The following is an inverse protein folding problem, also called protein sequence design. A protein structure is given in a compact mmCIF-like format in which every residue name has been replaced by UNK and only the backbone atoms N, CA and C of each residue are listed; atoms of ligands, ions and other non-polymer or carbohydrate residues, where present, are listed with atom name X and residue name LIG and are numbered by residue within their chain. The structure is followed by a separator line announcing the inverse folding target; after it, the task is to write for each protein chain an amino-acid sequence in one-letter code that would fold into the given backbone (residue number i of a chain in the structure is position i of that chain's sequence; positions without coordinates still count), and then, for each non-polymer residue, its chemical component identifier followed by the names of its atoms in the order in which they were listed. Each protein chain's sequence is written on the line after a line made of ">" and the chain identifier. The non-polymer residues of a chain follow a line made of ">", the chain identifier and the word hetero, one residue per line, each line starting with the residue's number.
data_IF_035144627502
#
_entry.id   IF_035144627502
#
_cell.length_a   1.000
_cell.length_b   1.000
_cell.length_c   1.000
_cell.angle_alpha   90.00
_cell.angle_beta   90.00
_cell.angle_gamma   90.00
#
_symmetry.space_group_name_H-M   'P 1'
#
loop_
_entity.id
_entity.type
_entity.pdbx_description
1 polymer ?
#
# COMPACT_ATOMS: atom_id res chain seq x y z
N UNK A 1 -44.97 -37.72 59.46
CA UNK A 1 -45.30 -36.15 58.75
C UNK A 1 -44.26 -35.22 57.63
N UNK A 2 -44.95 -34.99 56.41
CA UNK A 2 -44.71 -34.66 55.30
C UNK A 2 -43.63 -34.38 54.59
N UNK A 3 -43.63 -34.87 53.45
CA UNK A 3 -42.82 -34.84 52.08
C UNK A 3 -42.58 -33.74 51.09
N UNK A 4 -42.41 -33.17 50.15
CA UNK A 4 -42.56 -32.02 49.06
C UNK A 4 -41.71 -30.58 48.89
N UNK A 5 -40.72 -30.13 48.13
CA UNK A 5 -41.40 -30.03 46.71
C UNK A 5 -39.59 -29.44 46.19
N UNK A 6 -39.92 -29.77 45.06
CA UNK A 6 -38.45 -29.21 43.85
C UNK A 6 -39.67 -29.15 42.21
N UNK A 7 -39.35 -28.14 41.22
CA UNK A 7 -38.52 -26.33 41.24
C UNK A 7 -39.76 -26.06 40.37
N UNK A 8 -39.43 -25.10 39.70
CA UNK A 8 -38.23 -25.06 38.26
C UNK A 8 -37.16 -23.41 38.17
N UNK A 9 -36.01 -23.34 37.44
CA UNK A 9 -35.75 -22.98 36.49
C UNK A 9 -35.99 -21.45 36.22
N UNK A 10 -34.73 -20.52 36.17
CA UNK A 10 -34.62 -19.84 34.99
C UNK A 10 -33.39 -18.99 35.63
N UNK A 11 -31.91 -19.54 34.44
CA UNK A 11 -31.01 -18.67 33.69
C UNK A 11 -31.32 -17.69 33.09
N UNK A 12 -30.46 -16.68 32.62
CA UNK A 12 -29.27 -16.30 32.83
C UNK A 12 -28.71 -14.71 32.83
N UNK A 13 -27.50 -14.33 33.13
CA UNK A 13 -26.75 -13.01 31.98
C UNK A 13 -25.49 -12.40 33.45
N UNK A 14 -24.45 -13.19 33.28
CA UNK A 14 -23.21 -12.78 32.91
C UNK A 14 -23.06 -11.39 33.19
N UNK A 15 -21.78 -11.41 34.18
CA UNK A 15 -20.47 -10.32 33.81
C UNK A 15 -19.34 -10.92 34.49
N UNK A 16 -18.49 -11.16 33.16
CA UNK A 16 -16.77 -10.99 33.35
C UNK A 16 -16.08 -9.73 33.86
N UNK A 17 -15.08 -10.22 34.89
CA UNK A 17 -14.17 -9.13 35.29
C UNK A 17 -12.89 -9.30 33.74
N UNK A 18 -12.66 -8.51 33.94
CA UNK A 18 -11.31 -8.28 33.10
C UNK A 18 -9.93 -8.51 33.19
N UNK A 19 -9.23 -8.93 32.85
CA UNK A 19 -7.45 -9.16 32.97
C UNK A 19 -6.68 -7.79 32.86
N UNK A 20 -5.65 -7.87 33.71
CA UNK A 20 -4.76 -6.05 33.79
C UNK A 20 -3.54 -6.35 32.90
N UNK A 21 -3.93 -4.50 32.73
CA UNK A 21 -2.36 -3.88 31.88
C UNK A 21 -1.46 -4.37 32.05
N UNK A 22 -0.25 -4.66 31.22
CA UNK A 22 0.88 -4.65 31.73
C UNK A 22 1.60 -3.06 31.69
N UNK A 23 2.28 -3.08 32.67
CA UNK A 23 2.83 -1.55 32.94
C UNK A 23 4.15 -0.91 32.16
N UNK A 24 3.96 -0.48 31.63
CA UNK A 24 5.49 0.09 30.64
C UNK A 24 6.04 1.17 31.91
N UNK A 25 7.40 0.65 32.13
CA UNK A 25 8.23 1.64 32.92
C UNK A 25 8.89 2.12 31.70
N UNK A 26 8.72 3.73 31.63
CA UNK A 26 9.16 4.48 30.71
C UNK A 26 10.41 5.14 31.59
N UNK A 27 11.72 4.84 31.52
CA UNK A 27 13.26 5.47 31.95
C UNK A 27 13.33 6.61 30.89
N UNK A 28 12.99 7.34 31.55
CA UNK A 28 13.33 9.01 31.55
C UNK A 28 14.81 9.52 31.87
N UNK A 29 15.73 9.25 30.03
CA UNK A 29 16.74 10.32 29.90
C UNK A 29 16.75 11.28 29.81
N UNK A 30 18.31 12.72 29.90
CA UNK A 30 17.43 13.88 29.85
C UNK A 30 18.28 14.65 28.87
N UNK A 31 17.34 15.26 28.13
CA UNK A 31 17.87 16.40 26.63
C UNK A 31 19.24 17.55 27.06
N UNK A 32 20.22 17.47 26.34
CA UNK A 32 21.59 18.61 26.35
C UNK A 32 20.88 19.07 25.03
N UNK A 33 20.89 20.53 25.61
CA UNK A 33 20.62 21.69 24.92
C UNK A 33 21.52 21.88 23.89
N UNK A 34 21.53 22.52 22.87
CA UNK A 34 22.39 23.92 21.82
C UNK A 34 23.26 24.20 21.95
N UNK A 35 23.85 24.22 20.82
CA UNK A 35 24.95 25.46 20.28
C UNK A 35 24.35 25.77 18.92
N UNK A 36 24.06 27.41 18.92
CA UNK A 36 23.78 28.59 18.20
C UNK A 36 24.99 28.88 17.14
N UNK A 37 25.03 28.74 15.65
CA UNK A 37 25.96 29.18 14.91
C UNK A 37 25.25 30.62 13.83
N UNK A 38 25.09 31.96 14.47
CA UNK A 38 24.78 32.62 12.93
C UNK A 38 26.24 33.51 12.48
N UNK A 39 25.98 33.17 10.91
CA UNK A 39 26.72 34.93 9.90
C UNK A 39 27.00 34.16 9.02
N UNK A 40 26.83 34.91 7.88
CA UNK A 40 26.66 36.56 7.64
C UNK A 40 26.15 36.61 6.47
N UNK A 41 25.01 37.92 6.46
CA UNK A 41 24.99 39.06 5.18
C UNK A 41 26.26 39.45 4.72
N UNK A 42 26.77 39.98 3.16
CA UNK A 42 25.67 40.64 2.38
C UNK A 42 26.71 41.17 0.85
N UNK A 43 26.48 41.77 0.69
CA UNK A 43 24.78 42.17 -0.61
C UNK A 43 25.53 42.40 -2.02
N UNK A 44 25.05 42.56 -3.31
CA UNK A 44 25.13 43.71 -4.18
C UNK A 44 24.89 42.96 -5.80
N UNK A 45 24.00 44.02 -6.63
CA UNK A 45 23.30 43.72 -7.73
C UNK A 45 24.28 44.55 -9.06
N UNK A 46 24.04 44.90 -10.08
CA UNK A 46 23.06 44.35 -11.24
C UNK A 46 22.90 44.04 -12.74
N UNK A 47 22.34 44.08 -13.67
CA UNK A 47 22.51 43.97 -15.03
C UNK A 47 20.83 43.64 -15.34
N UNK A 48 20.26 44.12 -15.64
CA UNK A 48 19.54 45.10 -17.28
C UNK A 48 19.99 44.11 -18.42
N UNK A 49 18.89 44.52 -18.75
CA UNK A 49 19.14 43.72 -20.40
C UNK A 49 17.61 43.38 -21.27
N UNK A 50 16.23 43.65 -21.19
CA UNK A 50 15.38 43.13 -22.19
C UNK A 50 15.95 44.18 -23.30
N UNK A 51 15.88 43.52 -24.97
CA UNK A 51 14.91 44.75 -25.63
C UNK A 51 13.88 43.33 -26.18
N UNK A 52 12.52 43.63 -26.45
CA UNK A 52 11.52 44.15 -27.25
C UNK A 52 12.14 43.56 -28.93
N UNK A 53 10.83 42.82 -29.70
CA UNK A 53 10.03 43.41 -30.68
C UNK A 53 10.25 42.85 -32.34
N UNK A 54 9.40 42.89 -33.13
CA UNK A 54 9.02 42.18 -34.40
C UNK A 54 9.32 41.91 -35.41
N UNK A 55 8.68 40.76 -36.00
CA UNK A 55 8.25 40.44 -37.11
C UNK A 55 7.41 39.07 -37.07
N UNK A 56 6.30 38.93 -37.65
CA UNK A 56 5.59 39.89 -39.08
C UNK A 56 4.95 38.45 -39.74
N UNK A 57 3.85 38.50 -40.58
CA UNK A 57 2.85 37.34 -40.76
C UNK A 57 3.31 36.88 -41.74
N UNK A 58 3.34 35.25 -41.65
CA UNK A 58 3.29 34.86 -43.07
C UNK A 58 1.52 34.29 -43.35
N UNK A 59 1.59 35.33 -44.77
CA UNK A 59 0.56 35.47 -45.66
C UNK A 59 0.19 34.04 -46.47
N UNK A 60 -0.31 33.54 -46.44
CA UNK A 60 -0.99 32.39 -48.02
C UNK A 60 -2.59 32.85 -48.40
N UNK A 61 -2.32 33.18 -49.62
CA UNK A 61 -2.94 33.94 -50.13
C UNK A 61 -4.01 32.47 -50.49
N UNK A 62 -5.55 32.57 -50.53
CA UNK A 62 -6.24 32.21 -51.45
C UNK A 62 -7.62 32.88 -52.18
N UNK A 63 -7.77 33.49 -52.95
CA UNK A 63 -9.42 33.67 -53.49
C UNK A 63 -10.26 32.54 -52.89
N UNK A 64 -10.87 31.96 -52.62
CA UNK A 64 -12.36 32.69 -52.69
C UNK A 64 -13.65 32.73 -52.15
N UNK A 65 -14.22 33.19 -51.77
CA UNK A 65 -15.89 32.93 -51.11
C UNK A 65 -16.08 31.76 -51.13
N UNK A 66 -16.40 31.95 -49.17
CA UNK A 66 -17.51 30.79 -48.83
C UNK A 66 -17.95 31.48 -46.97
N UNK A 67 -19.42 31.86 -47.23
CA UNK A 67 -20.05 32.29 -46.33
C UNK A 67 -19.87 32.33 -44.83
N UNK A 68 -19.40 33.06 -44.02
CA UNK A 68 -19.04 32.43 -42.61
C UNK A 68 -20.42 32.38 -41.76
N UNK A 69 -21.60 31.68 -42.29
CA UNK A 69 -23.14 31.25 -42.05
C UNK A 69 -23.25 29.98 -41.23
N UNK A 70 -22.90 29.27 -41.64
CA UNK A 70 -22.28 27.13 -41.44
C UNK A 70 -21.77 26.66 -40.38
N UNK A 71 -21.43 27.23 -39.55
CA UNK A 71 -20.56 26.65 -38.41
C UNK A 71 -21.89 26.11 -37.25
N UNK A 72 -21.92 25.29 -38.20
CA UNK A 72 -22.89 23.73 -37.29
C UNK A 72 -21.95 23.08 -36.49
N UNK A 73 -21.98 23.15 -35.19
CA UNK A 73 -21.32 22.05 -34.30
C UNK A 73 -21.53 20.69 -35.09
N UNK A 74 -20.57 19.73 -35.18
CA UNK A 74 -20.78 18.49 -35.37
C UNK A 74 -20.00 17.98 -33.96
N UNK A 75 -21.08 17.56 -33.40
CA UNK A 75 -20.60 16.61 -32.51
C UNK A 75 -20.48 15.44 -32.78
N UNK A 76 -19.18 14.20 -32.84
CA UNK A 76 -19.16 13.12 -33.58
C UNK A 76 -19.75 12.25 -32.54
N UNK A 77 -21.55 11.30 -32.58
CA UNK A 77 -21.59 10.58 -31.94
C UNK A 77 -22.46 10.02 -33.54
N UNK A 78 -21.95 8.73 -33.52
CA UNK A 78 -22.62 7.71 -34.36
C UNK A 78 -23.24 8.21 -35.83
N UNK A 79 -21.99 8.22 -36.74
CA UNK A 79 -21.85 8.32 -38.12
C UNK A 79 -21.52 6.91 -38.36
N UNK A 80 -21.48 5.97 -38.83
CA UNK A 80 -21.22 4.44 -39.29
C UNK A 80 -20.02 5.16 -40.59
N UNK A 81 -18.94 4.71 -40.71
CA UNK A 81 -17.64 5.10 -41.73
C UNK A 81 -17.88 4.19 -42.58
N UNK A 82 -18.91 4.03 -43.33
CA UNK A 82 -19.42 2.66 -44.46
C UNK A 82 -19.74 3.39 -45.38
N UNK A 83 -20.64 4.65 -45.75
CA UNK A 83 -21.05 5.28 -46.51
C UNK A 83 -19.94 5.83 -47.99
N UNK A 84 -19.17 6.39 -47.44
CA UNK A 84 -17.90 7.12 -48.34
C UNK A 84 -16.69 6.52 -49.12
N UNK A 85 -16.64 4.97 -48.99
CA UNK A 85 -15.68 3.97 -49.51
C UNK A 85 -16.58 3.64 -51.10
N UNK A 86 -17.88 3.72 -51.32
CA UNK A 86 -18.25 3.07 -52.23
C UNK A 86 -17.84 4.29 -53.73
N UNK A 87 -17.71 5.16 -53.88
CA UNK A 87 -17.51 6.08 -54.99
C UNK A 87 -16.10 6.82 -55.43
N UNK A 88 -15.01 5.59 -55.21
CA UNK A 88 -13.94 6.04 -55.96
C UNK A 88 -13.61 4.80 -56.50
N UNK A 89 -14.03 3.77 -56.97
CA UNK A 89 -13.34 2.37 -57.55
C UNK A 89 -13.09 2.29 -58.94
N UNK A 90 -13.95 3.63 -59.54
CA UNK A 90 -13.31 3.57 -61.06
C UNK A 90 -11.93 4.22 -61.36
N UNK A 91 -11.67 4.30 -60.83
CA UNK A 91 -9.75 5.27 -61.38
C UNK A 91 -9.12 4.06 -60.20
N UNK A 92 -7.68 3.55 -60.98
CA UNK A 92 -6.97 2.49 -60.72
C UNK A 92 -5.76 3.27 -60.27
N UNK A 93 -6.06 4.15 -59.43
CA UNK A 93 -5.01 5.19 -58.45
C UNK A 93 -4.55 3.82 -57.49
N UNK A 94 -3.06 3.63 -57.69
CA UNK A 94 -2.49 3.11 -56.19
C UNK A 94 -3.14 3.53 -54.82
N UNK A 95 -3.44 2.66 -53.88
CA UNK A 95 -3.94 3.19 -52.64
C UNK A 95 -3.26 3.67 -52.42
N UNK A 96 -3.38 5.31 -50.95
CA UNK A 96 -2.40 5.94 -50.40
C UNK A 96 -1.49 5.04 -49.65
N UNK A 97 -0.05 4.89 -49.83
CA UNK A 97 0.45 3.88 -48.81
C UNK A 97 0.24 3.98 -47.30
N UNK A 98 -0.14 3.42 -46.48
CA UNK A 98 -0.20 2.90 -44.82
C UNK A 98 0.63 4.47 -44.64
N UNK A 99 -0.17 5.35 -43.49
CA UNK A 99 0.76 6.64 -42.87
C UNK A 99 1.86 5.98 -42.19
N UNK A 100 3.27 6.47 -42.57
CA UNK A 100 4.33 5.50 -41.69
C UNK A 100 3.64 6.22 -40.30
N UNK A 101 4.05 5.54 -39.07
CA UNK A 101 3.73 5.53 -38.13
C UNK A 101 5.19 6.55 -37.78
N UNK A 102 4.63 7.65 -37.36
CA UNK A 102 5.94 8.79 -36.58
C UNK A 102 6.05 8.47 -35.26
N UNK A 103 6.70 7.24 -34.35
CA UNK A 103 6.69 7.40 -33.10
C UNK A 103 6.97 8.76 -32.57
N UNK A 104 6.17 8.70 -31.44
CA UNK A 104 6.02 10.12 -30.90
C UNK A 104 7.23 10.10 -29.89
N UNK A 105 8.02 11.28 -30.12
CA UNK A 105 9.53 11.55 -28.80
C UNK A 105 8.56 11.58 -27.67
N UNK A 106 7.37 11.21 -26.97
CA UNK A 106 7.34 11.73 -25.77
C UNK A 106 7.07 10.27 -25.04
N UNK A 107 7.61 10.06 -24.23
CA UNK A 107 7.25 8.59 -23.58
C UNK A 107 5.84 7.84 -23.49
N UNK A 108 5.73 6.94 -23.70
CA UNK A 108 4.49 6.08 -24.13
C UNK A 108 3.27 6.09 -22.50
N UNK A 109 2.47 6.09 -22.97
CA UNK A 109 1.42 5.92 -22.04
C UNK A 109 1.95 5.18 -20.47
N UNK A 110 2.32 4.09 -20.83
CA UNK A 110 2.82 2.54 -20.21
C UNK A 110 4.22 2.96 -19.63
N UNK A 111 5.02 3.89 -20.22
CA UNK A 111 6.23 4.10 -19.46
C UNK A 111 5.73 5.28 -17.91
N UNK A 112 5.32 6.16 -19.07
CA UNK A 112 4.95 7.33 -17.61
C UNK A 112 4.30 6.60 -16.40
N UNK A 113 3.25 5.77 -16.66
CA UNK A 113 2.68 5.23 -15.43
C UNK A 113 3.34 4.25 -14.52
N UNK A 114 4.39 3.40 -15.25
CA UNK A 114 5.73 2.76 -14.66
C UNK A 114 6.66 3.81 -13.72
N UNK A 115 6.95 4.70 -14.38
CA UNK A 115 7.85 6.09 -13.72
C UNK A 115 7.45 6.58 -12.36
N UNK A 116 6.02 6.58 -12.55
CA UNK A 116 4.98 7.49 -11.52
C UNK A 116 4.71 6.51 -10.37
N UNK A 117 4.42 5.03 -10.76
CA UNK A 117 4.66 4.17 -9.56
C UNK A 117 5.96 3.85 -8.97
N UNK A 118 6.96 3.75 -9.79
CA UNK A 118 8.26 4.10 -8.76
C UNK A 118 8.91 5.34 -7.75
N UNK A 119 8.49 6.47 -8.53
CA UNK A 119 8.10 7.27 -7.61
C UNK A 119 7.21 7.56 -6.40
N UNK A 120 6.23 7.00 -6.58
CA UNK A 120 4.98 6.14 -5.08
C UNK A 120 6.01 5.34 -4.49
N UNK A 121 6.65 4.40 -4.90
CA UNK A 121 6.94 3.38 -4.14
C UNK A 121 8.26 3.67 -3.14
N UNK A 122 9.04 4.87 -3.79
CA UNK A 122 10.47 5.35 -3.41
C UNK A 122 9.46 6.66 -2.18
N UNK A 123 8.67 7.02 -2.22
CA UNK A 123 7.83 7.79 -1.17
C UNK A 123 7.30 7.12 0.11
N UNK A 124 6.68 5.86 -0.31
CA UNK A 124 5.84 5.34 0.39
C UNK A 124 7.12 3.94 1.74
N UNK A 125 8.71 3.87 0.84
CA UNK A 125 9.74 3.40 1.49
C UNK A 125 10.08 4.24 2.52
N UNK A 126 10.26 5.09 1.89
CA UNK A 126 10.66 6.71 2.58
C UNK A 126 9.70 6.88 3.84
N UNK A 127 8.49 7.14 3.58
CA UNK A 127 7.67 7.22 4.56
C UNK A 127 7.79 6.01 5.77
N UNK A 128 7.65 4.90 5.32
CA UNK A 128 8.10 3.26 5.86
C UNK A 128 9.13 3.47 7.37
N UNK A 129 10.30 3.83 6.46
CA UNK A 129 11.64 4.31 6.74
C UNK A 129 11.57 5.91 8.50
N UNK A 130 10.65 6.60 7.83
CA UNK A 130 10.27 7.65 8.70
C UNK A 130 9.74 7.38 9.66
N UNK A 131 8.58 6.87 9.38
CA UNK A 131 7.53 6.25 10.77
C UNK A 131 7.90 5.02 11.60
N UNK A 132 8.58 4.00 11.10
CA UNK A 132 9.57 3.17 12.35
C UNK A 132 10.90 3.56 12.85
N UNK A 133 11.29 4.77 12.43
CA UNK A 133 12.76 4.68 13.30
C UNK A 133 12.67 6.39 14.18
N UNK A 134 11.72 7.37 13.70
CA UNK A 134 11.50 8.61 14.26
C UNK A 134 9.77 8.11 15.27
N UNK A 135 9.06 7.51 14.45
CA UNK A 135 7.87 7.86 15.12
C UNK A 135 6.37 8.20 14.59
N UNK A 136 4.97 7.53 13.98
CA UNK A 136 4.44 8.18 13.40
C UNK A 136 4.29 9.65 13.57
N UNK A 137 3.48 10.16 15.40
CA UNK A 137 3.67 11.08 15.38
C UNK A 137 4.29 12.09 15.17
N UNK A 138 5.86 11.89 15.14
CA UNK A 138 6.87 12.86 14.92
C UNK A 138 7.24 13.33 13.81
N UNK A 139 6.89 12.35 12.60
CA UNK A 139 7.05 12.69 11.58
C UNK A 139 6.59 13.25 10.87
N UNK A 140 6.51 14.17 10.01
CA UNK A 140 5.64 15.45 9.39
C UNK A 140 6.41 14.97 7.59
N UNK A 141 5.09 15.49 6.96
CA UNK A 141 5.12 15.70 5.51
C UNK A 141 6.14 16.11 4.75
N UNK A 142 6.56 16.97 5.68
CA UNK A 142 7.62 17.93 5.26
C UNK A 142 9.32 17.04 5.11
N UNK A 143 9.33 16.36 6.51
CA UNK A 143 10.51 15.44 7.00
C UNK A 143 10.66 14.22 5.78
N UNK A 144 9.43 13.96 5.12
CA UNK A 144 9.57 12.86 4.11
C UNK A 144 9.66 13.39 2.67
N UNK A 145 9.22 14.78 2.45
CA UNK A 145 9.59 15.74 1.23
C UNK A 145 11.71 15.92 1.27
N UNK A 146 11.60 16.32 2.23
CA UNK A 146 13.25 16.67 2.36
C UNK A 146 14.14 15.32 2.11
N UNK A 147 13.41 14.47 3.11
CA UNK A 147 14.68 13.12 3.12
C UNK A 147 14.51 12.67 1.56
N UNK A 148 13.65 12.84 0.60
CA UNK A 148 14.03 12.08 -0.56
C UNK A 148 14.02 13.84 -1.90
N UNK A 149 14.54 14.70 -1.13
CA UNK A 149 14.87 15.55 -2.04
C UNK A 149 13.68 16.19 -3.14
N UNK A 150 12.31 16.06 -2.65
CA UNK A 150 11.57 16.65 -3.25
C UNK A 150 10.83 17.72 -2.69
N UNK A 151 9.87 18.50 -3.83
CA UNK A 151 8.98 19.22 -3.26
C UNK A 151 7.96 18.94 -2.36
N UNK A 152 7.53 19.82 -1.20
CA UNK A 152 6.28 19.67 -0.81
C UNK A 152 4.89 19.46 -1.83
N UNK A 153 4.57 20.46 -2.74
CA UNK A 153 3.36 20.10 -4.02
C UNK A 153 3.72 18.97 -5.23
N UNK A 154 5.10 18.24 -4.71
CA UNK A 154 5.29 16.41 -5.55
C UNK A 154 4.57 15.44 -4.16
N UNK A 155 4.84 15.71 -3.60
CA UNK A 155 4.43 14.29 -2.31
C UNK A 155 3.19 14.67 -2.18
N UNK A 156 2.33 16.07 -2.41
CA UNK A 156 1.16 16.36 -2.31
C UNK A 156 0.27 15.22 -3.35
N UNK A 157 0.85 15.01 -4.38
CA UNK A 157 0.13 14.69 -5.45
C UNK A 157 -0.10 12.86 -5.49
N UNK A 158 0.65 12.63 -4.43
CA UNK A 158 1.00 11.31 -3.98
C UNK A 158 0.15 10.93 -2.75
N UNK A 159 0.39 11.91 -1.82
CA UNK A 159 -0.40 11.57 -0.13
C UNK A 159 -1.55 13.11 -0.21
N UNK A 160 -2.86 12.74 0.16
CA UNK A 160 -3.77 13.56 0.63
C UNK A 160 -3.46 14.10 1.96
N UNK A 161 -2.91 13.59 3.02
CA UNK A 161 -2.35 13.61 4.07
C UNK A 161 -1.62 12.31 5.23
N UNK A 162 -1.17 12.64 6.28
CA UNK A 162 -0.07 11.79 6.92
C UNK A 162 -0.90 10.52 6.88
N UNK A 163 -2.03 10.25 7.24
CA UNK A 163 -3.15 9.26 7.85
C UNK A 163 -3.02 8.42 6.15
N UNK A 164 -3.67 8.90 4.54
CA UNK A 164 -3.35 8.40 3.56
C UNK A 164 -1.91 7.90 3.46
N UNK A 165 -1.00 8.09 3.88
CA UNK A 165 0.23 7.84 3.57
C UNK A 165 0.04 6.58 4.40
N UNK A 166 0.32 6.59 5.99
CA UNK A 166 0.98 5.39 6.76
C UNK A 166 -0.17 4.19 6.06
N UNK A 167 -1.33 4.52 5.79
CA UNK A 167 -2.94 3.56 5.26
C UNK A 167 -2.07 2.81 3.95
N UNK A 168 -1.42 4.11 3.01
CA UNK A 168 -0.75 3.34 1.76
C UNK A 168 0.51 2.71 2.03
N UNK A 169 1.33 2.57 2.88
CA UNK A 169 2.31 1.76 3.15
C UNK A 169 1.94 0.56 3.91
N UNK A 170 0.57 0.53 5.00
CA UNK A 170 0.48 -0.69 5.67
C UNK A 170 -0.31 -1.65 4.39
N UNK A 171 -1.35 -0.74 3.68
CA UNK A 171 -1.59 -1.60 2.38
C UNK A 171 -0.70 -2.25 1.46
N UNK A 172 0.39 -1.82 1.21
CA UNK A 172 1.78 -2.44 0.41
C UNK A 172 2.23 -3.84 1.10
N UNK A 173 2.08 -3.44 2.62
CA UNK A 173 2.67 -4.32 3.45
C UNK A 173 1.80 -5.79 3.25
N UNK A 174 0.40 -5.52 3.80
CA UNK A 174 -0.56 -6.42 3.26
C UNK A 174 -0.60 -7.30 2.11
N UNK A 175 -0.45 -6.82 1.04
CA UNK A 175 -0.46 -7.02 -0.15
C UNK A 175 0.59 -7.57 -0.85
N UNK A 176 1.82 -7.89 0.04
CA UNK A 176 2.95 -8.70 -0.34
C UNK A 176 3.12 -9.30 0.48
N UNK A 177 2.39 -9.62 1.93
CA UNK A 177 2.40 -11.03 2.88
C UNK A 177 0.80 -11.52 1.68
N UNK A 178 -0.26 -11.18 1.14
CA UNK A 178 -0.91 -11.44 0.42
C UNK A 178 -0.85 -12.18 -0.65
N UNK A 179 0.31 -11.79 -1.24
CA UNK A 179 0.96 -12.46 -2.48
C UNK A 179 1.30 -14.04 -2.11
N UNK A 180 1.60 -14.71 -1.29
CA UNK A 180 1.82 -16.09 -0.38
C UNK A 180 1.00 -16.15 -0.67
N UNK A 181 -0.77 -16.22 -0.81
CA UNK A 181 -1.51 -17.06 -0.91
C UNK A 181 -1.34 -18.02 -2.36
N UNK A 182 -0.57 -17.97 -3.23
CA UNK A 182 0.10 -18.72 -4.44
C UNK A 182 1.16 -19.33 -3.66
N UNK A 183 0.48 -20.79 -3.53
CA UNK A 183 1.64 -21.49 -2.96
C UNK A 183 1.59 -23.17 -3.93
N UNK A 184 2.43 -23.81 -3.43
CA UNK A 184 2.04 -25.21 -4.24
C UNK A 184 0.59 -25.93 -3.79
N UNK A 185 0.09 -26.05 -4.83
CA UNK A 185 -1.11 -26.68 -4.63
C UNK A 185 -1.16 -28.30 -4.37
N UNK A 186 -0.08 -28.54 -4.61
CA UNK A 186 -0.17 -30.26 -3.73
C UNK A 186 0.80 -30.47 -2.77
N UNK A 187 1.12 -28.99 -1.97
CA UNK A 187 1.65 -29.24 -0.85
C UNK A 187 0.82 -29.40 0.38
N UNK A 188 0.68 -29.66 1.50
CA UNK A 188 -0.62 -30.31 2.57
C UNK A 188 -1.12 -28.61 2.97
N UNK A 189 -2.20 -28.42 3.99
CA UNK A 189 -2.92 -27.21 4.58
C UNK A 189 -1.72 -27.00 5.32
N UNK A 190 -0.92 -27.65 6.69
CA UNK A 190 0.43 -27.28 7.52
C UNK A 190 1.20 -26.89 6.46
N UNK A 191 2.01 -27.30 5.36
CA UNK A 191 2.74 -26.62 4.80
C UNK A 191 2.73 -25.35 4.21
N UNK A 192 1.63 -25.70 3.17
CA UNK A 192 1.05 -24.08 2.91
C UNK A 192 0.85 -22.78 4.13
N UNK A 193 0.43 -23.14 4.98
CA UNK A 193 0.64 -22.77 6.31
C UNK A 193 1.65 -22.56 6.50
N UNK A 194 2.75 -22.83 6.95
CA UNK A 194 3.73 -22.41 7.17
C UNK A 194 4.79 -21.63 6.07
N UNK A 195 4.66 -21.98 4.98
CA UNK A 195 4.92 -20.95 3.79
C UNK A 195 4.24 -19.85 4.05
N UNK A 196 3.27 -19.56 4.14
CA UNK A 196 2.51 -18.10 4.30
C UNK A 196 2.54 -17.31 5.53
N UNK A 197 2.63 -18.16 6.53
CA UNK A 197 3.19 -17.86 7.80
C UNK A 197 4.68 -16.95 8.09
N UNK A 198 5.49 -17.83 7.54
CA UNK A 198 6.87 -17.36 6.59
C UNK A 198 6.95 -16.12 6.24
N UNK A 199 6.79 -15.92 5.03
CA UNK A 199 6.47 -14.41 4.32
C UNK A 199 5.61 -13.41 5.46
N UNK A 200 4.80 -13.97 6.46
CA UNK A 200 4.34 -12.79 6.91
C UNK A 200 5.18 -12.37 8.25
N UNK A 201 5.70 -13.30 8.76
CA UNK A 201 6.90 -12.80 9.68
C UNK A 201 7.95 -12.02 8.85
N UNK A 202 8.14 -12.81 7.67
CA UNK A 202 9.17 -11.82 7.12
C UNK A 202 8.73 -10.78 6.62
N UNK A 203 7.77 -10.44 6.22
CA UNK A 203 7.32 -8.68 5.73
C UNK A 203 6.94 -8.05 6.97
N UNK A 204 6.62 -8.63 8.14
CA UNK A 204 6.44 -7.68 9.56
C UNK A 204 7.73 -7.27 9.96
N UNK A 205 8.78 -8.17 9.76
CA UNK A 205 10.33 -7.72 10.13
C UNK A 205 10.70 -6.52 9.20
N UNK A 206 9.75 -6.31 8.12
CA UNK A 206 10.17 -4.69 7.74
C UNK A 206 10.03 -3.65 7.75
N UNK A 207 10.30 -2.46 7.75
CA UNK A 207 10.03 -1.25 8.16
C UNK A 207 8.51 -1.07 7.66
N UNK A 208 8.22 -1.25 6.25
CA UNK A 208 6.55 -1.52 5.58
C UNK A 208 6.12 -2.15 6.64
N UNK A 209 6.16 -3.83 6.78
CA UNK A 209 5.30 -4.67 8.11
C UNK A 209 5.19 -3.89 8.94
N UNK A 210 6.49 -3.28 9.91
CA UNK A 210 6.26 -2.81 11.07
C UNK A 210 5.22 -1.71 11.54
N UNK A 211 5.22 -0.77 10.20
CA UNK A 211 4.00 0.33 10.20
C UNK A 211 2.51 -0.31 9.80
N UNK A 212 1.95 -1.79 9.14
CA UNK A 212 0.96 -2.56 9.12
C UNK A 212 0.71 -2.95 11.00
N UNK A 213 1.68 -3.31 11.50
CA UNK A 213 1.58 -3.95 12.94
C UNK A 213 1.11 -2.60 14.45
N UNK A 214 2.53 -1.47 13.91
CA UNK A 214 2.07 -0.44 15.05
C UNK A 214 0.84 0.30 14.85
N UNK A 215 0.46 0.48 13.57
CA UNK A 215 -0.68 1.39 13.00
C UNK A 215 -1.74 1.03 13.93
N UNK A 216 -2.43 0.12 14.68
CA UNK A 216 -3.51 -0.15 15.48
C UNK A 216 -3.18 0.54 16.98
N UNK A 217 -2.12 1.15 17.03
CA UNK A 217 -1.69 2.23 18.16
C UNK A 217 -1.68 3.11 17.45
N UNK A 218 -1.78 3.74 16.77
CA UNK A 218 -2.44 5.10 16.45
C UNK A 218 -3.39 5.42 16.01
N UNK A 219 -3.89 6.73 16.45
CA UNK A 219 -5.46 7.47 16.22
C UNK A 219 -4.93 8.10 14.99
N UNK A 220 -5.92 7.39 14.03
CA UNK A 220 -5.80 7.86 12.41
C UNK A 220 -7.16 7.67 11.95
N UNK A 221 -7.64 9.03 11.12
CA UNK A 221 -9.15 8.82 10.28
C UNK A 221 -9.56 7.77 10.28
N UNK A 222 -10.81 7.14 10.16
CA UNK A 222 -11.42 6.52 9.72
C UNK A 222 -11.60 5.83 8.51
N UNK A 223 -11.01 6.43 7.43
CA UNK A 223 -10.61 6.28 6.01
C UNK A 223 -9.28 4.88 6.13
N UNK A 224 -8.82 6.07 6.41
CA UNK A 224 -7.54 5.57 6.82
C UNK A 224 -7.56 3.77 7.36
N UNK A 225 -7.99 3.90 8.37
CA UNK A 225 -8.13 2.84 9.64
C UNK A 225 -8.74 1.53 8.61
N UNK A 226 -9.64 1.64 8.32
CA UNK A 226 -10.76 1.07 7.34
C UNK A 226 -9.94 0.23 5.91
N UNK A 227 -8.99 1.46 5.34
CA UNK A 227 -7.83 0.38 4.14
C UNK A 227 -7.37 -0.33 4.99
N UNK A 228 -6.83 -0.49 6.08
CA UNK A 228 -5.86 -1.01 6.73
C UNK A 228 -6.47 -2.27 7.43
N UNK A 229 -8.01 -2.13 7.74
CA UNK A 229 -8.38 -3.21 8.83
C UNK A 229 -8.70 -4.67 7.51
N UNK A 230 -9.25 -3.61 5.78
CA UNK A 230 -9.43 -4.59 5.17
C UNK A 230 -8.32 -6.16 4.78
N UNK A 231 -7.24 -5.24 4.55
CA UNK A 231 -6.07 -5.95 4.07
C UNK A 231 -5.65 -7.04 5.67
N UNK A 232 -6.07 -6.76 6.96
CA UNK A 232 -5.62 -7.23 8.10
C UNK A 232 -7.06 -8.45 8.16
N UNK A 233 -7.79 -8.30 7.91
CA UNK A 233 -9.04 -9.20 7.73
C UNK A 233 -8.70 -10.54 6.12
N UNK A 234 -8.67 -9.85 5.49
CA UNK A 234 -7.47 -10.60 4.33
C UNK A 234 -6.94 -11.67 4.64
N UNK A 235 -5.62 -11.25 5.38
CA UNK A 235 -4.91 -11.82 6.06
C UNK A 235 -5.29 -12.73 7.13
N UNK A 236 -5.97 -12.66 8.01
CA UNK A 236 -7.08 -13.76 8.98
C UNK A 236 -8.03 -15.05 8.79
N UNK A 237 -8.48 -14.12 7.34
CA UNK A 237 -9.48 -15.22 6.35
C UNK A 237 -8.55 -16.03 6.12
N UNK A 238 -7.51 -15.59 5.49
CA UNK A 238 -6.25 -16.71 4.54
C UNK A 238 -5.71 -17.70 5.56
N UNK A 239 -6.17 -17.33 7.08
CA UNK A 239 -4.95 -18.04 8.20
C UNK A 239 -6.07 -18.97 7.70
N UNK A 240 -7.55 -18.40 8.42
CA UNK A 240 -8.55 -19.66 8.49
C UNK A 240 -8.60 -20.56 7.26
N UNK A 241 -8.55 -20.26 6.38
CA UNK A 241 -8.49 -21.32 5.20
C UNK A 241 -7.61 -22.39 5.04
N UNK A 242 -6.57 -22.01 5.35
CA UNK A 242 -5.26 -22.81 5.47
C UNK A 242 -5.78 -23.77 6.57
N UNK A 243 -6.07 -23.89 7.53
CA UNK A 243 -5.97 -24.54 9.03
C UNK A 243 -7.38 -25.27 8.53
N UNK A 244 -8.32 -24.68 7.94
CA UNK A 244 -9.17 -26.13 7.70
C UNK A 244 -9.16 -26.59 6.65
N UNK A 245 -8.18 -26.31 5.47
CA UNK A 245 -7.53 -27.03 4.77
C UNK A 245 -7.10 -28.70 5.34
N UNK A 246 -6.11 -27.49 6.15
CA UNK A 246 -5.04 -28.65 7.12
C UNK A 246 -6.06 -29.74 7.83
N UNK A 247 -7.15 -29.22 8.65
CA UNK A 247 -7.71 -30.16 9.60
C UNK A 247 -8.68 -31.24 8.44
N UNK A 248 -9.12 -30.77 7.18
CA UNK A 248 -9.63 -31.45 6.26
C UNK A 248 -8.97 -32.60 5.56
N UNK A 249 -7.35 -32.10 4.89
CA UNK A 249 -6.42 -33.05 4.66
C UNK A 249 -5.71 -34.14 5.61
N UNK A 250 -6.08 -33.46 6.94
CA UNK A 250 -5.14 -34.50 8.13
C UNK A 250 -4.33 -34.12 8.57
N UNK A 251 -3.14 -33.03 7.70
CA UNK A 251 -1.91 -32.73 8.22
C UNK A 251 -2.37 -31.89 9.46
N UNK A 252 -3.33 -30.65 9.88
CA UNK A 252 -3.19 -30.84 11.16
C UNK A 252 -4.04 -31.13 12.20
N UNK A 253 -3.75 -31.31 13.63
CA UNK A 253 -4.84 -32.23 14.27
C UNK A 253 -5.94 -31.05 14.37
N UNK A 254 -7.42 -31.74 15.14
CA UNK A 254 -8.39 -30.92 15.48
C UNK A 254 -8.12 -30.09 16.56
N UNK A 255 -8.44 -28.83 15.91
CA UNK A 255 -8.16 -27.36 17.10
C UNK A 255 -9.59 -26.55 16.67
N UNK A 256 -9.42 -25.24 17.67
CA UNK A 256 -9.98 -24.18 17.40
C UNK A 256 -9.71 -23.36 16.37
N UNK A 257 -10.42 -23.25 15.13
CA UNK A 257 -9.62 -22.64 14.02
C UNK A 257 -9.50 -20.99 14.69
N UNK A 258 -11.04 -20.50 15.33
CA UNK A 258 -10.40 -18.95 15.24
C UNK A 258 -9.12 -18.94 16.39
N UNK A 259 -9.23 -19.56 17.83
CA UNK A 259 -8.22 -19.05 18.66
C UNK A 259 -6.59 -19.40 17.90
N UNK A 260 -6.78 -20.50 16.97
CA UNK A 260 -5.10 -20.59 16.81
C UNK A 260 -5.42 -19.47 15.76
N UNK A 261 -6.15 -18.94 15.06
CA UNK A 261 -5.43 -17.61 13.78
C UNK A 261 -5.24 -16.82 14.90
N UNK A 262 -5.93 -16.61 16.08
CA UNK A 262 -5.66 -15.55 17.10
C UNK A 262 -4.23 -15.93 17.13
N UNK A 263 -3.80 -16.39 17.89
CA UNK A 263 -2.80 -17.08 18.50
C UNK A 263 -1.26 -17.09 17.45
N UNK A 264 -2.06 -17.66 16.52
CA UNK A 264 -0.51 -17.56 14.96
C UNK A 264 -0.35 -15.82 14.86
N UNK A 265 -1.33 -15.50 14.28
CA UNK A 265 -1.46 -13.78 13.78
C UNK A 265 -0.38 -12.99 14.88
N UNK A 266 -0.99 -12.97 16.29
CA UNK A 266 -0.19 -12.18 17.23
C UNK A 266 0.68 -12.85 17.62
N UNK A 267 1.57 -13.63 17.14
CA UNK A 267 2.74 -14.32 17.46
C UNK A 267 3.74 -13.88 16.09
N UNK A 268 3.04 -13.80 15.20
CA UNK A 268 4.17 -12.86 13.81
C UNK A 268 3.76 -11.17 13.96
N UNK A 269 2.80 -11.05 14.41
CA UNK A 269 2.40 -9.74 14.77
C UNK A 269 3.55 -8.82 16.15
N UNK A 270 3.52 -9.96 16.76
CA UNK A 270 4.88 -9.48 17.37
C UNK A 270 6.13 -9.31 16.99
N UNK A 271 6.70 -9.83 16.11
CA UNK A 271 7.80 -9.91 15.50
C UNK A 271 7.86 -8.19 15.46
N UNK A 272 7.12 -7.57 14.66
CA UNK A 272 7.04 -6.10 14.56
C UNK A 272 7.52 -4.92 15.23
N UNK A 273 7.01 -5.36 16.73
CA UNK A 273 6.94 -4.74 17.65
C UNK A 273 8.49 -5.13 18.13
N UNK A 274 9.40 -5.51 18.25
CA UNK A 274 10.21 -5.94 19.38
C UNK A 274 11.72 -6.38 18.18
N UNK A 275 11.30 -6.45 16.99
CA UNK A 275 12.60 -7.06 16.07
C UNK A 275 13.50 -5.89 15.68
N UNK A 276 14.53 -6.02 15.64
CA UNK A 276 15.78 -5.09 14.69
C UNK A 276 16.71 -5.37 14.44
N UNK A 277 16.67 -5.54 12.97
CA UNK A 277 17.86 -5.97 12.15
C UNK A 277 19.61 -6.05 13.33
N UNK A 278 19.83 -5.48 13.68
CA UNK A 278 21.06 -4.51 14.17
C UNK A 278 21.20 -5.45 15.76
N UNK A 279 20.97 -7.03 15.92
CA UNK A 279 20.88 -7.98 16.84
C UNK A 279 21.63 -9.18 16.28
N UNK A 280 22.65 -9.29 14.91
CA UNK A 280 22.90 -10.62 14.70
C UNK A 280 22.07 -11.48 14.45
N UNK A 281 20.54 -11.47 13.96
CA UNK A 281 19.38 -12.37 13.69
C UNK A 281 19.06 -11.75 12.86
N UNK A 282 19.24 -12.31 11.71
CA UNK A 282 18.21 -12.34 10.39
C UNK A 282 16.61 -11.98 10.55
N UNK A 283 15.92 -11.49 9.41
CA UNK A 283 14.18 -11.90 9.80
C UNK A 283 14.42 -12.88 9.20
N UNK A 284 15.04 -13.98 8.00
CA UNK A 284 14.51 -14.65 7.72
C UNK A 284 14.54 -15.82 8.73
N UNK A 285 15.59 -15.74 9.76
CA UNK A 285 15.84 -16.96 10.96
C UNK A 285 14.94 -16.82 12.09
N UNK A 286 14.53 -15.35 12.17
CA UNK A 286 13.50 -14.87 13.22
C UNK A 286 11.91 -15.89 12.79
N UNK A 287 12.03 -15.66 10.74
CA UNK A 287 10.80 -15.85 10.69
C UNK A 287 10.76 -17.54 10.70
N UNK A 288 11.92 -17.99 10.09
CA UNK A 288 12.11 -19.70 10.29
C UNK A 288 11.82 -20.23 11.40
N UNK A 289 12.10 -19.34 12.68
CA UNK A 289 12.24 -20.11 14.05
C UNK A 289 11.12 -19.97 14.87
N UNK A 290 10.30 -18.81 14.71
CA UNK A 290 9.04 -18.53 15.30
C UNK A 290 8.13 -19.34 14.48
N UNK A 291 7.56 -19.75 12.93
CA UNK A 291 6.67 -20.58 12.58
C UNK A 291 7.09 -21.80 12.65
N UNK A 292 8.30 -22.48 12.73
CA UNK A 292 8.56 -24.08 13.09
C UNK A 292 7.82 -24.13 14.07
N UNK A 293 8.21 -23.36 15.85
CA UNK A 293 7.88 -23.35 17.04
C UNK A 293 6.32 -23.54 17.01
N UNK A 294 5.62 -22.38 16.63
CA UNK A 294 4.42 -22.23 17.14
C UNK A 294 3.34 -23.12 16.07
N UNK A 295 3.86 -23.76 14.79
CA UNK A 295 3.20 -24.40 14.28
C UNK A 295 3.39 -26.17 14.02
N UNK A 296 4.46 -26.78 14.82
CA UNK A 296 5.11 -27.68 15.76
C UNK A 296 3.82 -28.19 16.27
N UNK A 297 3.02 -27.47 17.45
CA UNK A 297 1.91 -28.05 18.53
C UNK A 297 0.78 -28.56 17.04
N UNK A 298 0.46 -28.39 16.16
CA UNK A 298 -0.59 -28.43 15.13
C UNK A 298 -0.58 -29.89 14.08
N UNK A 299 0.46 -30.61 14.35
CA UNK A 299 0.62 -32.07 13.57
C UNK A 299 0.31 -32.72 14.72
N UNK A 300 -0.81 -33.85 14.02
CA UNK A 300 -1.57 -34.76 14.30
C UNK A 300 -0.58 -35.48 15.31
N UNK A 301 -1.37 -35.63 16.66
CA UNK A 301 -0.27 -36.65 17.66
C UNK A 301 -0.56 -38.11 17.13
N UNK A 302 0.27 -38.46 17.32
CA UNK A 302 0.43 -40.36 16.71
C UNK A 302 -0.87 -41.14 17.88
#
# INVERSE_FOLDING_TARGET
>A
MHTHFVPPNSTPATSEPAFPVVIVIALRLPQRNSIHLRSGQTPMAPGSGSPTKVAGPLRCRNHSDTDASQIRSYTNRDAGLSGWYHKFSDCGAPMPAKPRTVKSPWLSAKTREGEREEKRLAILHTAAHLFSSKGYYRTSLDDIALELGITKPTLYYYARNKDDLIAQVASIASEEILRGREGDENASGLEQLRYFLRRYAGVTATKTGRCLVLLADFDIGDEAADRVRTGKREIDQHIRDLLALGVQDGSIGPCDIKLTTFMLAGSVNGIGRWFHEDRGLSAERVAEVFVNQMTSGLAPRP
#
